data_IF_841940311868
#
_entry.id   IF_841940311868
#
_cell.length_a   1.000
_cell.length_b   1.000
_cell.length_c   1.000
_cell.angle_alpha   90.00
_cell.angle_beta   90.00
_cell.angle_gamma   90.00
#
_symmetry.space_group_name_H-M   'P 1'
#
loop_
_entity.id
_entity.type
_entity.pdbx_description
1 polymer ?
#
# COMPACT_ATOMS: atom_id res chain seq x y z
N UNK A 1 -0.28 11.49 74.17
CA UNK A 1 0.42 11.55 73.33
C UNK A 1 -0.53 12.12 72.63
N UNK A 2 -0.54 13.91 72.11
CA UNK A 2 -1.68 14.60 72.12
C UNK A 2 -1.43 14.72 70.29
N UNK A 3 -2.82 14.45 69.69
CA UNK A 3 -3.07 14.18 67.92
C UNK A 3 -3.50 15.50 67.86
N UNK A 4 -2.27 16.35 66.59
CA UNK A 4 -2.74 17.56 66.12
C UNK A 4 -3.39 17.45 65.22
N UNK A 5 -4.68 17.76 65.13
CA UNK A 5 -5.45 17.99 63.55
C UNK A 5 -5.02 18.99 63.22
N UNK A 6 -4.32 19.50 62.03
CA UNK A 6 -4.26 20.05 61.43
C UNK A 6 -5.30 20.06 60.23
N UNK A 7 -6.20 21.41 60.75
CA UNK A 7 -7.16 21.64 60.12
C UNK A 7 -6.31 22.97 59.06
N UNK A 8 -6.48 22.37 57.53
CA UNK A 8 -6.28 22.91 56.24
C UNK A 8 -7.40 23.63 55.64
N UNK A 9 -7.52 25.12 56.06
CA UNK A 9 -8.40 25.70 55.30
C UNK A 9 -8.02 25.66 53.83
N UNK A 10 -8.76 25.22 53.73
CA UNK A 10 -9.31 25.63 51.98
C UNK A 10 -9.88 27.20 51.16
N UNK A 11 -8.77 28.08 50.99
CA UNK A 11 -8.91 29.39 50.98
C UNK A 11 -9.78 29.18 49.51
N UNK A 12 -11.26 29.08 49.37
CA UNK A 12 -11.51 29.65 47.93
C UNK A 12 -10.90 30.62 47.76
N UNK A 13 -10.33 31.22 46.36
CA UNK A 13 -9.89 31.90 45.81
C UNK A 13 -11.36 32.10 44.53
N UNK A 14 -12.41 33.09 45.25
CA UNK A 14 -12.95 33.78 44.31
C UNK A 14 -12.15 34.36 43.56
N UNK A 15 -12.39 34.22 42.57
CA UNK A 15 -12.17 35.43 41.44
C UNK A 15 -12.77 36.64 41.12
N UNK A 16 -12.14 37.68 41.47
CA UNK A 16 -12.99 38.85 41.60
C UNK A 16 -13.22 39.65 40.10
N UNK A 17 -13.01 38.70 39.27
CA UNK A 17 -13.56 39.39 37.71
C UNK A 17 -15.24 38.85 37.58
N UNK A 18 -16.04 39.21 37.18
CA UNK A 18 -17.29 38.93 37.19
C UNK A 18 -17.35 38.12 35.94
N UNK A 19 -18.80 36.81 35.84
CA UNK A 19 -18.36 35.73 35.17
C UNK A 19 -18.31 36.43 33.55
N UNK A 20 -19.07 37.72 33.59
CA UNK A 20 -19.37 38.39 31.93
C UNK A 20 -18.45 39.37 31.65
N UNK A 21 -17.21 39.61 32.41
CA UNK A 21 -16.12 40.35 31.74
C UNK A 21 -15.78 38.97 31.00
N UNK A 22 -15.82 39.12 29.79
CA UNK A 22 -14.53 38.46 29.04
C UNK A 22 -13.55 39.23 29.29
N UNK A 23 -12.62 38.77 29.78
CA UNK A 23 -10.97 38.98 29.63
C UNK A 23 -10.62 39.57 28.39
N UNK A 24 -10.97 40.22 27.97
CA UNK A 24 -10.07 40.71 26.71
C UNK A 24 -8.64 39.91 26.40
N UNK A 25 -9.20 38.68 25.48
CA UNK A 25 -8.29 37.83 24.93
C UNK A 25 -7.37 38.72 23.99
N UNK A 26 -6.03 39.40 24.62
CA UNK A 26 -5.32 40.21 23.63
C UNK A 26 -5.18 39.41 22.48
N UNK A 27 -5.77 40.23 21.57
CA UNK A 27 -6.00 40.07 20.04
C UNK A 27 -4.23 40.04 19.50
N UNK A 28 -4.35 38.30 19.37
CA UNK A 28 -2.79 38.03 18.95
C UNK A 28 -2.79 38.45 17.47
N UNK A 29 -1.96 39.65 17.12
CA UNK A 29 -1.93 39.70 15.74
C UNK A 29 -1.85 38.24 15.13
N UNK A 30 -2.61 38.09 14.30
CA UNK A 30 -2.32 37.59 13.05
C UNK A 30 -0.78 36.53 12.82
N UNK A 31 -0.78 35.14 13.78
CA UNK A 31 0.24 34.88 13.80
C UNK A 31 0.72 34.69 12.78
N UNK A 32 2.43 34.86 11.91
CA UNK A 32 2.59 35.38 10.33
C UNK A 32 2.12 33.84 9.84
N UNK A 33 1.54 33.43 8.75
CA UNK A 33 1.06 32.41 8.18
C UNK A 33 2.38 31.42 8.23
N UNK A 34 1.87 30.01 9.14
CA UNK A 34 2.99 28.96 9.32
C UNK A 34 3.99 28.60 8.53
N UNK A 35 4.83 28.93 8.59
CA UNK A 35 5.93 28.93 7.47
C UNK A 35 6.25 27.28 7.15
N UNK A 36 6.19 27.23 6.24
CA UNK A 36 6.83 25.80 5.84
C UNK A 36 8.24 25.41 6.28
N UNK A 37 8.61 24.55 6.68
CA UNK A 37 10.24 24.08 7.03
C UNK A 37 11.30 24.31 6.11
N UNK A 38 12.29 24.37 6.74
CA UNK A 38 13.03 24.50 5.58
C UNK A 38 13.59 23.18 5.17
N UNK A 39 13.79 23.41 3.32
CA UNK A 39 14.27 22.26 2.72
C UNK A 39 15.54 21.63 3.00
N UNK A 40 16.17 20.86 3.47
CA UNK A 40 18.02 20.04 3.41
C UNK A 40 18.45 20.51 2.30
N UNK A 41 19.42 21.03 2.68
CA UNK A 41 21.03 21.17 1.17
C UNK A 41 21.01 20.38 0.46
N UNK A 42 20.97 19.03 0.77
CA UNK A 42 20.90 17.69 -0.24
C UNK A 42 19.85 17.57 -0.95
N UNK A 43 18.89 18.05 -0.99
CA UNK A 43 17.71 17.68 -1.70
C UNK A 43 17.77 17.70 -2.92
N UNK A 44 17.39 17.04 -3.93
CA UNK A 44 17.40 17.11 -5.35
C UNK A 44 16.52 18.29 -5.98
N UNK A 45 16.99 19.07 -6.64
CA UNK A 45 16.28 20.46 -7.62
C UNK A 45 14.66 19.81 -7.91
N UNK A 46 14.57 19.17 -8.12
CA UNK A 46 12.75 18.66 -8.46
C UNK A 46 11.84 18.06 -7.35
N UNK A 47 12.52 18.10 -5.99
CA UNK A 47 11.96 17.81 -4.89
C UNK A 47 11.75 19.43 -4.63
N UNK A 48 12.97 20.28 -4.32
CA UNK A 48 13.33 21.45 -3.99
C UNK A 48 11.84 22.37 -4.56
N UNK A 49 11.34 22.26 -6.16
CA UNK A 49 10.71 22.99 -6.70
C UNK A 49 9.43 22.50 -6.42
N UNK A 50 9.46 21.10 -6.18
CA UNK A 50 7.69 20.68 -5.69
C UNK A 50 6.99 21.37 -4.73
N UNK A 51 8.54 21.23 -3.09
CA UNK A 51 8.20 22.02 -2.40
C UNK A 51 7.69 23.48 -2.28
N UNK A 52 8.37 23.89 -3.57
CA UNK A 52 8.23 25.26 -2.88
C UNK A 52 6.82 25.65 -3.95
N UNK A 53 6.05 24.98 -5.20
CA UNK A 53 4.90 24.80 -5.21
C UNK A 53 3.71 24.01 -4.19
N UNK A 54 4.15 23.35 -3.63
CA UNK A 54 3.52 22.47 -2.29
C UNK A 54 2.89 24.06 -1.38
N UNK A 55 4.61 24.60 -1.13
CA UNK A 55 4.08 25.89 0.04
C UNK A 55 2.87 27.08 -0.23
N UNK A 56 2.93 27.02 -1.83
CA UNK A 56 1.62 27.90 -1.90
C UNK A 56 0.34 27.06 -1.85
N UNK A 57 0.02 25.99 -1.85
CA UNK A 57 -0.81 25.42 -1.30
C UNK A 57 -1.92 25.49 -0.62
N UNK A 58 -2.95 26.30 -1.14
CA UNK A 58 -4.26 26.65 0.34
C UNK A 58 -4.56 25.93 0.85
N UNK A 59 -4.61 24.11 0.38
CA UNK A 59 -5.12 22.84 0.86
C UNK A 59 -4.37 22.51 1.90
N UNK A 60 -2.80 22.87 1.94
CA UNK A 60 -1.76 22.07 2.99
C UNK A 60 -1.69 22.91 4.12
N UNK A 61 -0.95 21.80 5.31
CA UNK A 61 -0.97 22.60 6.34
C UNK A 61 0.85 22.97 6.37
N UNK A 62 1.31 23.91 6.16
CA UNK A 62 2.84 24.57 5.61
C UNK A 62 3.69 23.82 6.91
N UNK A 63 2.80 23.60 8.08
CA UNK A 63 3.81 23.16 8.98
C UNK A 63 4.12 21.52 9.67
N UNK A 64 3.46 20.69 8.37
CA UNK A 64 3.51 19.29 8.82
C UNK A 64 3.90 19.00 6.87
N UNK A 65 4.24 19.54 5.80
CA UNK A 65 5.42 19.93 5.01
C UNK A 65 6.28 19.37 5.04
N UNK A 66 7.05 18.05 4.95
CA UNK A 66 8.42 17.71 5.45
C UNK A 66 9.19 16.87 4.35
N UNK A 67 9.97 17.00 4.36
CA UNK A 67 11.35 16.25 3.28
C UNK A 67 12.12 15.20 4.00
N UNK A 68 11.96 14.09 3.67
CA UNK A 68 13.11 12.96 4.56
C UNK A 68 14.21 12.34 3.39
N UNK A 69 14.89 12.40 3.81
CA UNK A 69 16.07 11.56 2.90
C UNK A 69 16.23 10.02 3.75
N UNK A 70 16.13 9.04 2.96
CA UNK A 70 16.29 7.91 3.53
C UNK A 70 17.62 7.33 3.82
N UNK A 71 18.73 7.84 3.14
CA UNK A 71 19.64 7.90 2.99
C UNK A 71 20.06 8.50 4.43
N UNK A 72 19.72 9.78 4.85
CA UNK A 72 19.93 10.28 5.99
C UNK A 72 19.98 9.24 7.22
N UNK A 73 19.63 8.14 7.17
CA UNK A 73 19.49 6.93 8.25
C UNK A 73 20.38 7.12 9.37
N UNK A 74 19.34 8.65 10.14
CA UNK A 74 19.61 9.00 11.72
C UNK A 74 18.91 10.29 12.04
N UNK A 75 17.98 9.21 12.75
CA UNK A 75 17.81 8.98 14.04
C UNK A 75 16.83 7.71 14.32
N UNK A 76 18.31 6.33 14.13
CA UNK A 76 17.69 5.22 14.93
C UNK A 76 17.24 5.60 16.16
N UNK A 77 15.73 6.31 16.71
CA UNK A 77 14.91 5.98 17.89
C UNK A 77 15.60 4.38 18.01
N UNK A 78 16.42 3.84 19.11
CA UNK A 78 16.64 2.81 19.84
C UNK A 78 14.89 2.58 19.95
N UNK A 79 14.75 2.02 18.90
CA UNK A 79 13.34 0.54 18.55
C UNK A 79 14.03 -0.05 19.26
N UNK A 80 13.47 -1.02 20.11
CA UNK A 80 14.06 -2.42 20.37
C UNK A 80 13.59 -3.17 19.57
N UNK A 81 14.62 -4.11 19.19
CA UNK A 81 14.66 -5.13 18.14
C UNK A 81 13.23 -5.37 17.95
N UNK A 82 12.09 -5.93 16.42
CA UNK A 82 11.04 -6.23 16.48
C UNK A 82 11.36 -7.58 16.68
N UNK A 83 10.42 -8.36 17.76
CA UNK A 83 10.76 -9.60 18.05
C UNK A 83 10.80 -10.29 16.65
N UNK A 84 11.99 -11.25 16.52
CA UNK A 84 12.14 -11.74 15.33
C UNK A 84 10.39 -13.00 14.72
N UNK A 85 9.80 -12.53 13.98
CA UNK A 85 8.38 -13.14 13.39
C UNK A 85 8.77 -14.16 12.78
N UNK A 86 8.96 -15.43 12.72
CA UNK A 86 9.01 -16.58 11.56
C UNK A 86 8.16 -16.22 10.73
N UNK A 87 9.02 -16.49 9.10
CA UNK A 87 8.05 -15.94 8.14
C UNK A 87 6.83 -16.70 7.94
N UNK A 88 5.61 -16.17 8.13
CA UNK A 88 4.04 -16.37 7.88
C UNK A 88 4.32 -16.93 6.35
N UNK A 89 4.82 -17.98 6.07
CA UNK A 89 4.26 -19.17 4.93
C UNK A 89 2.83 -18.68 4.05
N UNK A 90 2.96 -17.95 2.94
CA UNK A 90 1.58 -18.20 2.53
C UNK A 90 0.88 -19.11 2.52
N UNK A 91 0.37 -19.99 2.78
CA UNK A 91 -0.22 -21.62 2.29
C UNK A 91 -1.03 -21.50 0.89
N UNK A 92 -0.66 -22.00 -0.08
CA UNK A 92 -0.79 -22.42 -1.27
C UNK A 92 -1.61 -24.00 -1.11
N UNK A 93 -2.85 -24.51 -1.54
CA UNK A 93 -2.85 -26.04 -2.36
C UNK A 93 -1.51 -26.54 -2.39
N UNK A 94 -0.92 -26.86 -2.21
CA UNK A 94 0.48 -28.30 -2.43
C UNK A 94 1.68 -27.66 -2.01
N UNK A 95 1.90 -26.67 -0.96
CA UNK A 95 2.76 -26.41 -0.17
C UNK A 95 3.09 -25.35 0.81
N UNK A 96 3.89 -25.26 1.92
CA UNK A 96 4.11 -24.39 2.34
C UNK A 96 5.35 -23.41 1.87
N UNK A 97 5.57 -22.59 1.10
CA UNK A 97 6.85 -21.89 0.73
C UNK A 97 6.77 -20.75 1.27
N UNK A 98 7.94 -21.05 2.48
CA UNK A 98 8.51 -20.22 3.25
C UNK A 98 8.82 -18.64 2.89
N UNK A 99 8.02 -18.17 1.78
CA UNK A 99 8.42 -16.85 1.10
C UNK A 99 9.53 -16.29 1.93
N UNK A 100 9.98 -15.30 1.05
CA UNK A 100 11.03 -14.45 1.22
C UNK A 100 10.42 -13.43 2.24
N UNK A 101 10.18 -13.07 3.52
CA UNK A 101 9.75 -12.08 4.20
C UNK A 101 10.78 -10.97 3.61
N UNK A 102 9.84 -10.05 2.52
CA UNK A 102 10.03 -8.93 1.97
C UNK A 102 10.69 -7.58 2.92
N UNK A 103 11.01 -8.45 4.08
CA UNK A 103 11.56 -7.50 5.23
C UNK A 103 13.25 -7.54 5.38
N UNK A 104 13.61 -8.29 4.75
CA UNK A 104 14.77 -8.36 4.91
C UNK A 104 15.64 -7.54 3.81
N UNK A 105 15.61 -6.69 3.06
CA UNK A 105 16.61 -6.21 2.34
C UNK A 105 16.31 -4.57 2.77
N UNK A 106 17.85 -4.69 3.63
CA UNK A 106 17.80 -3.12 3.83
C UNK A 106 18.33 -2.28 2.42
N UNK A 107 17.14 -1.73 2.87
CA UNK A 107 17.06 -0.18 1.91
C UNK A 107 15.63 -0.10 1.05
N UNK A 108 15.11 1.13 1.66
CA UNK A 108 14.17 1.71 1.14
C UNK A 108 14.09 1.83 -0.48
N UNK A 109 12.52 1.62 -0.89
CA UNK A 109 12.71 1.80 -2.13
C UNK A 109 12.86 2.92 -2.98
N UNK A 110 12.55 4.13 -2.00
CA UNK A 110 12.96 5.73 -2.49
C UNK A 110 14.24 6.14 -1.77
N UNK A 111 14.85 7.15 -1.92
CA UNK A 111 15.62 7.59 -1.68
C UNK A 111 15.54 8.89 -1.03
N UNK A 112 14.28 9.49 -1.28
CA UNK A 112 13.30 10.47 -0.63
C UNK A 112 12.09 10.26 -0.46
N UNK A 113 11.62 10.86 0.78
CA UNK A 113 10.33 11.19 0.99
C UNK A 113 9.61 12.43 1.44
N UNK A 114 9.17 12.95 0.98
CA UNK A 114 7.82 14.36 0.89
C UNK A 114 6.63 13.65 1.23
N UNK A 115 5.92 14.04 3.07
CA UNK A 115 5.24 14.15 3.73
C UNK A 115 4.01 15.46 3.20
N UNK A 116 2.96 15.46 2.64
CA UNK A 116 2.28 16.67 2.55
C UNK A 116 1.12 16.42 3.55
N UNK A 117 0.95 16.84 4.74
CA UNK A 117 -0.52 16.77 5.57
C UNK A 117 -1.70 17.92 4.82
N UNK A 118 -2.88 17.45 4.36
CA UNK A 118 -4.09 18.48 3.67
C UNK A 118 -4.76 18.86 5.39
N UNK A 119 -4.60 20.44 4.97
CA UNK A 119 -5.87 20.77 6.19
C UNK A 119 -7.04 20.20 6.80
N UNK A 120 -7.60 20.11 7.95
CA UNK A 120 -8.51 19.56 8.17
C UNK A 120 -9.29 19.66 7.85
N UNK A 121 -10.66 19.12 7.59
CA UNK A 121 -12.00 19.26 7.23
C UNK A 121 -11.80 19.71 5.44
N UNK A 122 -10.81 19.52 5.04
CA UNK A 122 -10.73 19.84 3.24
C UNK A 122 -10.95 18.36 2.61
N UNK A 123 -10.79 17.55 3.20
CA UNK A 123 -10.07 16.36 2.76
C UNK A 123 -11.51 15.84 2.16
N UNK A 124 -12.38 15.41 2.67
CA UNK A 124 -13.63 15.30 1.21
C UNK A 124 -13.98 16.20 0.97
N UNK A 125 -13.53 17.22 0.62
CA UNK A 125 -13.44 18.29 -0.32
C UNK A 125 -13.09 18.51 -1.24
N UNK A 126 -12.25 17.35 -1.33
CA UNK A 126 -11.10 17.22 -2.79
C UNK A 126 -9.63 17.98 -2.28
N UNK A 127 -9.60 18.40 -1.36
CA UNK A 127 -7.94 18.96 -1.16
C UNK A 127 -6.85 17.87 -1.14
N UNK A 128 -7.28 16.37 -1.00
CA UNK A 128 -5.86 15.73 -1.04
C UNK A 128 -5.95 15.53 -3.01
N UNK A 129 -7.26 15.55 -3.96
CA UNK A 129 -7.02 15.45 -5.23
C UNK A 129 -6.24 17.21 -5.95
N UNK A 130 -6.39 18.03 -5.16
CA UNK A 130 -6.40 18.85 -5.38
C UNK A 130 -4.64 19.29 -5.06
N UNK A 131 -4.23 18.88 -4.14
CA UNK A 131 -2.74 18.57 -3.78
C UNK A 131 -2.11 17.22 -4.84
N UNK A 132 -2.58 16.71 -4.80
CA UNK A 132 -2.89 15.42 -5.95
C UNK A 132 -2.53 15.82 -7.32
N UNK A 133 -2.82 16.66 -7.77
CA UNK A 133 -2.65 17.16 -8.97
C UNK A 133 -1.41 18.51 -8.91
N UNK A 134 -1.40 19.05 -8.80
CA UNK A 134 -0.21 20.09 -7.98
C UNK A 134 1.06 19.25 -8.20
N UNK A 135 1.36 17.99 -7.63
CA UNK A 135 2.94 17.38 -7.58
C UNK A 135 2.56 16.72 -9.18
N UNK A 136 1.39 16.14 -9.48
CA UNK A 136 1.37 15.42 -10.95
C UNK A 136 1.92 16.48 -12.02
N UNK A 137 1.31 17.68 -11.54
CA UNK A 137 1.58 18.95 -12.74
C UNK A 137 2.79 19.54 -12.64
N UNK A 138 3.68 19.33 -11.44
CA UNK A 138 4.69 19.88 -10.94
C UNK A 138 5.72 18.81 -11.67
N UNK A 139 5.75 17.43 -11.55
CA UNK A 139 6.66 16.41 -11.82
C UNK A 139 6.33 15.81 -13.65
N UNK A 140 5.47 16.70 -14.02
CA UNK A 140 5.44 16.62 -15.64
C UNK A 140 5.46 17.82 -16.39
N UNK A 141 6.06 18.76 -15.27
CA UNK A 141 6.62 20.15 -15.87
C UNK A 141 8.71 20.20 -15.91
N UNK A 142 8.87 19.15 -14.88
CA UNK A 142 10.35 18.63 -15.25
C UNK A 142 10.60 18.14 -16.80
N UNK A 143 11.97 18.48 -16.99
CA UNK A 143 12.63 18.27 -17.84
C UNK A 143 14.13 17.45 -17.54
N UNK A 144 13.76 15.79 -18.22
CA UNK A 144 13.11 15.61 -18.83
C UNK A 144 11.57 14.91 -17.82
N UNK A 145 10.47 15.10 -18.74
CA UNK A 145 9.01 14.49 -17.52
C UNK A 145 9.38 13.00 -17.24
N UNK A 146 8.77 13.22 -15.42
CA UNK A 146 9.31 11.95 -15.09
C UNK A 146 7.97 10.53 -15.44
N UNK A 147 8.16 9.46 -15.74
CA UNK A 147 7.35 8.58 -15.93
C UNK A 147 6.10 8.35 -14.87
N UNK A 148 5.24 9.18 -14.39
CA UNK A 148 4.43 9.21 -13.55
C UNK A 148 3.50 7.68 -14.00
N UNK A 149 2.86 6.91 -13.25
CA UNK A 149 1.89 6.34 -13.35
C UNK A 149 0.09 6.70 -13.93
N UNK A 150 -0.97 6.19 -14.52
CA UNK A 150 -1.58 6.82 -14.77
C UNK A 150 -2.32 6.88 -13.54
N UNK A 151 -3.54 8.10 -13.47
CA UNK A 151 -4.37 7.92 -12.47
C UNK A 151 -5.46 7.24 -11.64
N UNK A 152 -5.15 6.30 -10.67
CA UNK A 152 -5.90 5.26 -10.51
C UNK A 152 -7.05 5.59 -9.57
N UNK A 153 -8.31 6.08 -9.85
CA UNK A 153 -9.47 7.16 -9.09
C UNK A 153 -9.49 6.50 -8.13
N UNK A 154 -9.16 4.41 -7.89
CA UNK A 154 -10.14 4.36 -6.80
C UNK A 154 -9.18 4.56 -5.36
N UNK A 155 -8.27 5.18 -5.64
CA UNK A 155 -7.14 5.18 -4.59
C UNK A 155 -7.26 6.42 -3.63
N UNK A 156 -8.34 7.24 -3.57
CA UNK A 156 -8.60 8.83 -2.97
C UNK A 156 -9.24 8.43 -2.09
N UNK A 157 -10.03 7.27 -1.93
CA UNK A 157 -11.34 8.32 -0.96
C UNK A 157 -11.21 7.60 0.84
N UNK A 158 -10.07 6.71 0.68
CA UNK A 158 -9.26 7.25 2.37
C UNK A 158 -8.25 7.60 3.13
N UNK A 159 -8.89 9.19 2.69
CA UNK A 159 -7.60 10.31 3.71
C UNK A 159 -6.41 9.87 3.27
N UNK A 160 -5.49 8.88 1.90
CA UNK A 160 -4.48 9.19 1.79
C UNK A 160 -4.30 8.86 0.13
N UNK A 161 -3.17 9.53 0.11
CA UNK A 161 -2.54 8.94 -1.35
C UNK A 161 -1.10 8.99 -2.03
N UNK A 162 -0.55 8.54 -2.45
CA UNK A 162 0.61 8.13 -2.47
C UNK A 162 1.02 8.28 -4.00
N UNK A 163 2.21 8.90 -4.52
CA UNK A 163 2.45 9.25 -6.09
C UNK A 163 4.06 9.24 -6.05
N UNK A 164 4.25 7.41 -6.88
CA UNK A 164 5.52 7.10 -6.92
C UNK A 164 6.28 7.50 -8.19
N UNK A 165 7.50 8.45 -7.83
CA UNK A 165 7.99 8.85 -9.06
C UNK A 165 9.61 8.42 -9.16
N UNK A 166 9.72 7.44 -8.97
CA UNK A 166 10.98 5.88 -8.88
C UNK A 166 11.50 6.25 -8.00
N UNK A 167 12.52 7.29 -8.00
CA UNK A 167 13.81 7.57 -6.63
C UNK A 167 13.33 7.96 -5.48
N UNK A 168 12.10 8.85 -5.86
CA UNK A 168 11.27 9.61 -4.35
C UNK A 168 9.61 9.33 -4.87
N UNK A 169 9.46 9.47 -3.06
CA UNK A 169 7.61 8.89 -2.88
C UNK A 169 6.77 10.45 -2.64
N UNK A 170 5.73 10.72 -2.53
CA UNK A 170 4.95 11.84 -2.05
C UNK A 170 4.00 10.96 -1.56
N UNK A 171 4.06 11.29 -0.73
CA UNK A 171 2.66 10.84 0.85
C UNK A 171 1.72 12.04 1.23
N UNK A 172 0.30 12.37 0.68
CA UNK A 172 -0.49 12.92 0.92
C UNK A 172 -1.32 12.49 1.69
N UNK A 173 -1.35 13.25 2.96
CA UNK A 173 -2.52 12.73 4.09
C UNK A 173 -3.31 13.64 4.80
N UNK A 174 -4.28 12.98 5.34
CA UNK A 174 -5.48 13.68 6.18
C UNK A 174 -4.64 13.93 7.73
N UNK A 175 -5.00 15.28 8.02
CA UNK A 175 -4.49 14.74 9.71
C UNK A 175 -5.12 13.35 10.67
N UNK A 176 -6.15 13.15 9.74
CA UNK A 176 -6.93 11.83 11.40
C UNK A 176 -5.80 10.80 10.86
N UNK A 177 -5.53 10.39 9.71
CA UNK A 177 -4.39 9.84 8.69
C UNK A 177 -3.07 9.33 9.50
N UNK A 178 -2.47 10.93 9.65
CA UNK A 178 -0.94 11.36 10.30
C UNK A 178 -0.72 10.65 11.76
N UNK A 179 -1.37 10.14 12.62
CA UNK A 179 -1.17 9.48 13.68
C UNK A 179 -1.35 8.20 13.14
N UNK A 180 -2.35 7.98 12.78
CA UNK A 180 -2.78 6.18 12.47
C UNK A 180 -1.76 5.73 11.59
N UNK A 181 -1.51 6.05 10.56
CA UNK A 181 -0.36 5.93 9.28
C UNK A 181 1.12 5.40 10.09
N UNK A 182 1.68 5.98 11.29
CA UNK A 182 2.90 5.61 11.97
C UNK A 182 2.99 3.92 11.65
N UNK A 183 2.17 2.99 11.86
CA UNK A 183 2.52 1.78 11.86
C UNK A 183 2.22 1.18 10.13
N UNK A 184 1.38 1.57 9.66
CA UNK A 184 0.41 1.24 8.86
C UNK A 184 1.33 1.48 7.13
N UNK A 185 2.49 2.65 7.76
CA UNK A 185 3.59 2.76 6.14
C UNK A 185 4.13 1.49 5.85
N UNK A 186 4.39 0.37 6.83
CA UNK A 186 5.33 -0.57 6.92
C UNK A 186 4.29 -1.76 6.02
N UNK A 187 2.70 -1.49 5.74
CA UNK A 187 1.71 -2.93 5.13
C UNK A 187 1.86 -2.17 3.47
N UNK A 188 1.73 -0.90 3.57
CA UNK A 188 1.30 0.11 2.13
C UNK A 188 3.08 -0.43 1.00
N UNK A 189 3.67 -0.30 1.73
CA UNK A 189 5.36 -0.62 1.29
C UNK A 189 5.35 -2.00 0.75
N UNK A 190 4.43 -2.91 1.49
CA UNK A 190 4.72 -4.21 0.92
C UNK A 190 3.99 -4.31 -0.84
N UNK A 191 2.70 -4.31 -0.72
CA UNK A 191 1.65 -3.58 -1.68
C UNK A 191 2.62 -3.33 -3.44
N UNK A 192 3.47 -1.80 -3.18
CA UNK A 192 4.01 -1.06 -3.89
C UNK A 192 5.24 -1.93 -4.49
N UNK A 193 5.57 -2.16 -3.47
CA UNK A 193 7.05 -2.97 -3.81
C UNK A 193 6.66 -4.57 -4.76
N UNK A 194 5.71 -5.10 -4.42
CA UNK A 194 4.92 -6.29 -5.06
C UNK A 194 4.48 -5.79 -6.88
N UNK A 195 4.13 -4.58 -6.90
CA UNK A 195 3.99 -4.27 -8.05
C UNK A 195 4.74 -3.73 -9.03
N UNK A 196 6.19 -3.39 -8.36
CA UNK A 196 6.90 -2.76 -8.95
C UNK A 196 7.92 -4.10 -9.76
N UNK A 197 8.16 -5.02 -8.69
CA UNK A 197 8.84 -6.32 -8.96
C UNK A 197 8.00 -6.76 -9.96
N UNK A 198 6.84 -7.35 -10.16
CA UNK A 198 6.04 -7.68 -11.20
C UNK A 198 6.08 -7.30 -12.32
N UNK A 199 6.18 -5.53 -12.68
CA UNK A 199 6.55 -4.99 -13.65
C UNK A 199 7.74 -4.71 -14.44
N UNK A 200 8.84 -4.95 -13.42
CA UNK A 200 9.94 -5.27 -13.77
C UNK A 200 10.59 -6.37 -14.52
N UNK A 201 9.36 -7.33 -14.36
CA UNK A 201 10.17 -9.20 -15.03
C UNK A 201 9.66 -9.32 -16.32
N UNK A 202 9.20 -8.21 -17.05
CA UNK A 202 8.91 -8.02 -18.52
C UNK A 202 10.15 -8.05 -19.43
N UNK A 203 11.22 -7.64 -18.53
CA UNK A 203 12.48 -6.52 -19.61
C UNK A 203 13.80 -7.49 -18.96
N UNK A 204 13.57 -8.79 -18.57
CA UNK A 204 15.14 -9.37 -18.44
C UNK A 204 15.04 -10.41 -19.97
N UNK A 205 15.40 -9.80 -20.45
CA UNK A 205 16.24 -9.81 -21.60
C UNK A 205 17.64 -10.96 -21.74
N UNK A 206 17.27 -12.01 -21.91
CA UNK A 206 18.72 -12.74 -22.04
C UNK A 206 19.51 -12.52 -21.30
N UNK A 207 19.82 -13.37 -19.94
CA UNK A 207 20.65 -14.10 -19.16
C UNK A 207 20.96 -15.66 -19.89
N UNK A 208 21.33 -15.68 -21.41
CA UNK A 208 21.56 -17.06 -21.74
C UNK A 208 22.76 -17.96 -21.29
N UNK A 209 23.28 -16.80 -19.70
CA UNK A 209 24.50 -18.04 -19.35
C UNK A 209 24.27 -18.03 -18.28
N UNK A 210 23.10 -18.59 -18.03
CA UNK A 210 22.55 -19.44 -16.78
C UNK A 210 23.78 -21.13 -16.87
N UNK A 211 25.02 -21.18 -16.67
CA UNK A 211 26.50 -21.93 -16.42
C UNK A 211 25.68 -23.60 -16.11
N UNK A 212 25.79 -24.68 -16.67
CA UNK A 212 25.65 -25.80 -16.21
C UNK A 212 24.56 -26.13 -15.80
N UNK A 213 23.40 -26.96 -16.47
CA UNK A 213 22.25 -27.26 -15.49
C UNK A 213 22.51 -28.14 -14.07
N UNK A 214 22.82 -27.25 -13.02
CA UNK A 214 22.28 -28.04 -11.88
C UNK A 214 21.33 -28.98 -11.47
N UNK A 215 21.49 -30.05 -11.49
CA UNK A 215 20.33 -30.89 -11.68
C UNK A 215 19.28 -30.46 -10.38
N UNK A 216 18.22 -30.24 -10.00
CA UNK A 216 17.10 -30.19 -9.57
C UNK A 216 16.54 -30.82 -7.76
N UNK A 217 18.14 -31.66 -7.32
CA UNK A 217 18.24 -32.65 -6.37
C UNK A 217 19.27 -31.91 -5.38
N UNK A 218 20.27 -30.88 -5.98
CA UNK A 218 21.16 -30.38 -5.05
C UNK A 218 20.39 -29.18 -4.15
N UNK A 219 19.47 -29.40 -3.01
CA UNK A 219 19.32 -28.43 -2.12
C UNK A 219 20.71 -28.42 -1.16
N UNK A 220 20.70 -27.06 -0.82
CA UNK A 220 21.97 -26.69 0.06
C UNK A 220 21.65 -26.36 1.44
N UNK A 221 22.19 -27.81 2.09
CA UNK A 221 22.31 -27.90 3.46
C UNK A 221 21.62 -29.61 3.75
N UNK A 222 21.32 -30.19 3.05
CA UNK A 222 21.52 -31.65 2.91
C UNK A 222 22.96 -32.74 2.47
N UNK A 223 23.88 -32.92 3.70
CA UNK A 223 24.35 -33.10 3.21
C UNK A 223 24.54 -35.32 3.25
N UNK A 224 23.68 -35.33 1.94
CA UNK A 224 24.02 -36.82 1.74
C UNK A 224 23.73 -36.71 -0.07
N UNK A 225 24.25 -36.81 -0.99
CA UNK A 225 23.92 -37.80 -2.24
C UNK A 225 24.36 -39.40 -1.59
N UNK A 226 23.33 -39.94 -1.41
CA UNK A 226 23.55 -41.69 -1.88
C UNK A 226 23.71 -41.96 -3.26
N UNK A 227 24.96 -42.49 -3.67
CA UNK A 227 25.38 -42.60 -4.55
C UNK A 227 24.38 -43.16 -6.09
N UNK A 228 22.66 -42.75 -5.91
CA UNK A 228 22.13 -43.44 -6.91
C UNK A 228 21.38 -42.44 -7.93
N UNK A 229 22.55 -41.09 -7.87
CA UNK A 229 21.81 -40.48 -8.79
C UNK A 229 22.24 -40.81 -10.72
N UNK A 230 21.88 -41.63 -10.87
CA UNK A 230 21.57 -42.28 -12.16
C UNK A 230 20.95 -40.44 -13.06
N UNK A 231 22.36 -40.33 -13.87
CA UNK A 231 21.85 -38.60 -14.57
C UNK A 231 21.44 -39.33 -15.88
N UNK A 232 20.32 -40.12 -15.51
CA UNK A 232 19.57 -39.66 -17.05
C UNK A 232 18.91 -38.61 -17.21
N UNK A 233 19.10 -37.93 -18.16
CA UNK A 233 18.39 -36.53 -18.81
C UNK A 233 17.28 -36.86 -18.74
N UNK A 234 16.16 -36.01 -17.73
CA UNK A 234 15.12 -35.72 -17.41
C UNK A 234 14.09 -35.83 -18.56
N UNK A 235 14.47 -35.03 -19.42
CA UNK A 235 13.50 -34.87 -20.65
C UNK A 235 13.26 -36.61 -21.26
N UNK A 236 14.61 -37.24 -21.67
CA UNK A 236 14.51 -38.58 -22.12
C UNK A 236 13.25 -39.28 -21.35
N UNK A 237 13.34 -39.51 -19.69
CA UNK A 237 12.53 -40.63 -18.97
C UNK A 237 11.25 -39.72 -19.01
N UNK A 238 10.67 -38.80 -19.49
CA UNK A 238 9.50 -38.19 -18.87
C UNK A 238 8.49 -38.29 -20.61
N UNK A 239 8.95 -38.39 -21.63
CA UNK A 239 8.11 -38.59 -22.57
C UNK A 239 8.08 -40.07 -23.25
N UNK A 240 6.70 -40.36 -23.38
CA UNK A 240 6.23 -41.85 -23.75
C UNK A 240 6.47 -41.35 -25.33
N UNK A 241 7.67 -42.12 -25.58
CA UNK A 241 7.90 -42.38 -26.67
C UNK A 241 6.84 -43.01 -27.84
N UNK A 242 5.94 -43.47 -27.67
CA UNK A 242 5.12 -44.40 -27.91
C UNK A 242 3.65 -43.66 -27.10
N UNK A 243 2.81 -43.14 -27.47
CA UNK A 243 1.52 -42.49 -27.07
C UNK A 243 0.36 -43.50 -27.12
N UNK A 244 0.81 -44.77 -27.84
CA UNK A 244 -0.14 -46.11 -28.48
C UNK A 244 0.11 -46.65 -27.76
N UNK A 245 1.28 -47.33 -27.16
CA UNK A 245 1.77 -48.32 -25.96
C UNK A 245 0.72 -48.44 -25.06
N UNK A 246 0.15 -49.70 -24.84
CA UNK A 246 -0.49 -49.61 -23.30
C UNK A 246 0.39 -49.73 -22.24
N UNK A 247 1.54 -49.19 -22.12
CA UNK A 247 2.25 -48.78 -20.78
C UNK A 247 1.71 -47.38 -20.41
N UNK A 248 0.75 -47.14 -19.12
CA UNK A 248 0.63 -45.91 -18.52
C UNK A 248 2.02 -45.16 -18.31
N UNK A 249 2.09 -44.18 -18.63
CA UNK A 249 3.23 -42.62 -18.42
C UNK A 249 3.35 -42.80 -16.81
N UNK A 250 5.01 -42.57 -17.05
CA UNK A 250 5.36 -41.92 -15.74
C UNK A 250 4.92 -42.25 -14.11
N UNK A 251 5.42 -43.88 -13.67
CA UNK A 251 4.78 -43.81 -12.63
C UNK A 251 3.28 -43.95 -11.62
N UNK A 252 2.69 -44.24 -12.85
CA UNK A 252 1.40 -44.56 -12.20
C UNK A 252 1.62 -46.08 -12.05
N UNK A 253 1.43 -46.54 -10.92
CA UNK A 253 1.32 -47.70 -10.32
C UNK A 253 0.57 -49.25 -10.66
N UNK A 254 0.73 -50.29 -11.27
CA UNK A 254 -0.13 -51.14 -11.73
C UNK A 254 -1.08 -51.36 -12.06
N UNK A 255 -2.48 -50.52 -10.45
CA UNK A 255 -3.80 -50.26 -10.45
C UNK A 255 -3.88 -49.05 -10.26
N UNK A 256 -3.34 -47.86 -11.16
CA UNK A 256 -4.03 -46.37 -11.81
C UNK A 256 -4.98 -46.93 -12.81
N UNK A 257 -6.30 -46.44 -11.77
CA UNK A 257 -7.63 -46.80 -12.43
C UNK A 257 -7.65 -45.20 -13.55
N UNK A 258 -6.47 -44.60 -13.98
CA UNK A 258 -6.64 -43.03 -13.87
C UNK A 258 -7.52 -42.81 -14.95
N UNK A 259 -8.13 -43.66 -15.97
CA UNK A 259 -8.84 -43.41 -17.09
C UNK A 259 -10.69 -43.55 -16.44
N UNK A 260 -10.75 -44.23 -15.79
CA UNK A 260 -12.13 -44.75 -15.46
C UNK A 260 -12.10 -43.12 -14.14
N UNK A 261 -11.16 -42.67 -13.21
CA UNK A 261 -11.44 -41.63 -12.33
C UNK A 261 -11.55 -40.14 -13.28
N UNK A 262 -10.65 -40.04 -14.23
CA UNK A 262 -10.96 -39.13 -15.18
C UNK A 262 -12.26 -38.83 -15.60
N UNK A 263 -12.46 -40.17 -16.59
CA UNK A 263 -13.81 -40.04 -16.78
C UNK A 263 -15.08 -39.72 -16.00
N UNK A 264 -14.93 -40.70 -14.58
CA UNK A 264 -16.05 -40.09 -13.50
C UNK A 264 -16.72 -38.45 -13.41
N UNK A 265 -14.98 -37.80 -13.50
CA UNK A 265 -15.17 -36.87 -12.78
C UNK A 265 -15.55 -36.05 -14.19
N UNK A 266 -15.24 -35.95 -15.13
CA UNK A 266 -15.85 -35.54 -16.22
C UNK A 266 -17.06 -36.25 -16.26
N UNK A 267 -17.98 -36.92 -15.82
CA UNK A 267 -19.51 -37.45 -15.70
C UNK A 267 -19.79 -35.96 -14.96
N UNK A 268 -19.62 -36.10 -13.91
CA UNK A 268 -19.66 -35.29 -12.70
C UNK A 268 -19.69 -33.40 -12.76
N UNK A 269 -18.87 -33.47 -13.69
CA UNK A 269 -18.61 -32.02 -13.56
C UNK A 269 -19.30 -31.75 -15.21
N UNK A 270 -19.81 -32.58 -16.26
CA UNK A 270 -20.51 -32.17 -17.48
C UNK A 270 -21.40 -32.10 -16.77
N UNK A 271 -22.16 -31.70 -16.15
CA UNK A 271 -23.73 -30.96 -15.85
C UNK A 271 -23.85 -29.63 -16.81
N UNK A 272 -24.05 -30.14 -17.56
CA UNK A 272 -24.46 -29.38 -18.83
C UNK A 272 -25.84 -28.89 -17.95
N UNK A 273 -25.53 -27.72 -18.27
CA UNK A 273 -26.97 -27.02 -17.72
C UNK A 273 -27.44 -26.93 -19.49
N UNK A 274 -28.11 -27.59 -19.84
CA UNK A 274 -28.71 -27.64 -20.70
C UNK A 274 -29.05 -25.73 -20.92
N UNK A 275 -29.01 -25.27 -21.12
CA UNK A 275 -29.88 -23.99 -21.17
C UNK A 275 -31.04 -23.76 -21.94
N UNK A 276 -32.00 -24.27 -21.35
CA UNK A 276 -33.48 -24.30 -21.44
C UNK A 276 -33.74 -23.13 -22.74
N UNK A 277 -33.48 -22.94 -23.80
CA UNK A 277 -34.54 -21.37 -24.39
C UNK A 277 -35.96 -21.19 -24.20
N UNK A 278 -36.20 -20.53 -23.15
CA UNK A 278 -37.37 -20.74 -22.46
C UNK A 278 -37.35 -19.82 -21.53
N UNK A 279 -37.63 -18.25 -21.14
CA UNK A 279 -38.14 -17.74 -20.02
C UNK A 279 -37.04 -16.94 -19.55
N UNK A 280 -36.11 -15.87 -20.32
CA UNK A 280 -35.62 -14.49 -19.01
C UNK A 280 -36.56 -13.47 -19.53
N UNK A 281 -38.03 -13.61 -20.04
CA UNK A 281 -39.18 -12.44 -19.85
C UNK A 281 -39.36 -11.65 -18.81
N UNK A 282 -39.47 -12.26 -17.50
CA UNK A 282 -40.05 -12.04 -16.25
C UNK A 282 -38.60 -11.83 -15.33
N UNK A 283 -37.25 -11.45 -15.40
CA UNK A 283 -36.83 -10.63 -14.58
C UNK A 283 -36.82 -9.14 -14.67
N UNK A 284 -37.72 -8.80 -13.29
CA UNK A 284 -38.09 -7.20 -13.83
C UNK A 284 -37.28 -6.27 -13.31
N UNK A 285 -36.21 -6.42 -13.83
CA UNK A 285 -35.29 -5.67 -13.77
C UNK A 285 -35.38 -4.07 -13.91
N UNK A 286 -35.66 -3.24 -12.97
CA UNK A 286 -36.16 -2.01 -12.97
C UNK A 286 -35.30 -1.25 -13.98
N UNK A 287 -36.23 -0.70 -14.92
CA UNK A 287 -35.19 0.37 -15.72
C UNK A 287 -34.21 0.93 -14.96
N UNK A 288 -32.91 1.31 -15.01
CA UNK A 288 -31.95 1.78 -14.56
C UNK A 288 -32.38 3.60 -14.72
N UNK A 289 -32.60 4.27 -13.86
CA UNK A 289 -33.61 5.55 -14.03
C UNK A 289 -31.79 6.49 -13.84
N UNK A 290 -31.84 6.75 -14.93
CA UNK A 290 -30.59 7.83 -15.08
C UNK A 290 -30.66 8.68 -13.80
N UNK A 291 -31.81 9.08 -13.41
CA UNK A 291 -32.50 10.55 -12.43
C UNK A 291 -31.70 10.17 -10.99
N UNK A 292 -31.39 9.08 -10.78
CA UNK A 292 -31.31 8.64 -9.41
C UNK A 292 -30.20 8.99 -8.47
N UNK A 293 -29.24 9.98 -9.15
CA UNK A 293 -28.38 10.88 -8.45
C UNK A 293 -28.62 12.32 -7.99
N UNK A 294 -29.63 12.49 -8.37
CA UNK A 294 -30.02 13.93 -8.66
C UNK A 294 -30.58 15.10 -7.17
N UNK A 295 -30.87 14.22 -6.45
CA UNK A 295 -31.86 14.38 -4.52
C UNK A 295 -30.72 15.08 -3.83
N UNK A 296 -29.61 15.25 -3.90
CA UNK A 296 -29.05 15.18 -2.23
C UNK A 296 -28.09 16.85 -2.87
N UNK A 297 -29.08 17.78 -3.74
CA UNK A 297 -28.32 18.91 -3.50
C UNK A 297 -28.95 19.45 -1.59
N UNK A 298 -28.43 19.12 -0.99
CA UNK A 298 -28.93 20.02 0.53
C UNK A 298 -29.03 21.22 0.31
N UNK A 299 -30.56 21.79 1.02
CA UNK A 299 -31.04 23.15 1.27
C UNK A 299 -29.98 24.10 1.82
N UNK A 300 -29.25 24.42 1.82
CA UNK A 300 -28.30 25.17 2.12
C UNK A 300 -29.44 26.36 2.96
N UNK A 301 -30.05 26.26 4.07
CA UNK A 301 -30.69 27.61 5.05
C UNK A 301 -29.70 28.80 4.95
N UNK A 302 -30.11 29.58 4.20
CA UNK A 302 -29.29 31.07 4.40
C UNK A 302 -30.02 31.45 6.00
N UNK A 303 -29.44 31.70 7.18
CA UNK A 303 -29.56 32.15 8.35
C UNK A 303 -28.73 33.62 8.04
N UNK A 304 -29.90 34.92 7.69
CA UNK A 304 -29.34 36.07 7.50
C UNK A 304 -29.82 36.46 9.05
N UNK A 305 -28.65 36.83 10.08
CA UNK A 305 -28.65 37.97 10.83
C UNK A 305 -28.51 39.16 10.78
N UNK A 306 -30.15 39.70 10.96
CA UNK A 306 -30.13 41.58 11.46
C UNK A 306 -29.45 41.66 12.89
#
# INVERSE_FOLDING_TARGET
MRSLLRVLALRRHYSQVPWFVDTHVPIQPPTPASRAPPVPENTPQVIKALHAQLAQSPHLEHSELRVLDSSSGTQVIEVPPFPLRIPQGKRRRGGNIAGESMYDVPGTLWNWMVFAQVKEGTENKGGIESVVRIVRKSLLSVDPPLPIPPKSKKRMQNGWAMIDAGDFAVHVLSKERHFKCRPAYKVVLKAVRKHRFRNSSIMSLNDQNLGNARGSDVYPGVANPTSSSNSSDPMHTNFVTDPTSGDRGAGAGARFEGDSMAARNFKQTAGVVEGRPGIIETANIDPLNENSNKGKSRNLMLFTFR
#
